data_IF_678981540845
#
_entry.id   IF_678981540845
#
_cell.length_a   1.000
_cell.length_b   1.000
_cell.length_c   1.000
_cell.angle_alpha   90.00
_cell.angle_beta   90.00
_cell.angle_gamma   90.00
#
_symmetry.space_group_name_H-M   'P 1'
#
loop_
_entity.id
_entity.type
_entity.pdbx_description
1 polymer ?
#
# COMPACT_ATOMS: atom_id res chain seq x y z
N UNK A 1 -8.59 -22.52 -2.01
CA UNK A 1 -9.40 -22.12 -1.23
C UNK A 1 -10.72 -22.40 -2.00
N UNK A 2 -12.03 -23.02 -1.27
CA UNK A 2 -13.24 -23.61 -2.36
C UNK A 2 -14.48 -22.24 -2.31
N UNK A 3 -15.27 -22.54 -3.46
CA UNK A 3 -16.17 -21.60 -3.72
C UNK A 3 -16.82 -21.19 -2.04
N UNK A 4 -17.04 -22.10 -1.32
CA UNK A 4 -18.12 -21.60 0.06
C UNK A 4 -17.05 -20.82 0.86
N UNK A 5 -15.50 -21.34 0.74
CA UNK A 5 -14.87 -20.41 1.59
C UNK A 5 -14.65 -19.13 1.12
N UNK A 6 -14.76 -18.75 0.18
CA UNK A 6 -14.78 -17.68 -0.53
C UNK A 6 -16.45 -16.52 -0.51
N UNK A 7 -17.40 -17.09 -0.88
CA UNK A 7 -18.61 -16.62 -0.45
C UNK A 7 -18.71 -16.33 1.40
N UNK A 8 -18.34 -17.34 2.30
CA UNK A 8 -18.02 -16.86 3.52
C UNK A 8 -17.46 -15.97 3.68
N UNK A 9 -15.80 -15.88 3.21
CA UNK A 9 -14.76 -14.60 3.49
C UNK A 9 -15.66 -13.25 2.72
N UNK A 10 -16.06 -13.27 2.09
CA UNK A 10 -16.97 -12.23 1.05
C UNK A 10 -18.21 -11.68 2.01
N UNK A 11 -18.75 -12.95 2.33
CA UNK A 11 -19.85 -12.07 3.67
C UNK A 11 -19.25 -11.49 5.28
N UNK A 12 -18.30 -12.10 5.69
CA UNK A 12 -17.39 -11.67 6.69
C UNK A 12 -16.68 -10.14 6.64
N UNK A 13 -16.27 -10.07 5.20
CA UNK A 13 -15.72 -8.54 5.01
C UNK A 13 -16.90 -7.41 4.47
N UNK A 14 -17.63 -8.29 4.19
CA UNK A 14 -19.22 -7.47 4.09
C UNK A 14 -19.64 -6.98 5.17
N UNK A 15 -19.44 -7.88 5.92
CA UNK A 15 -19.92 -7.22 7.42
C UNK A 15 -19.08 -6.52 8.57
N UNK A 16 -17.83 -6.65 7.80
CA UNK A 16 -17.21 -5.70 8.85
C UNK A 16 -17.39 -4.49 9.01
N UNK A 17 -17.11 -3.55 10.01
CA UNK A 17 -17.92 -2.53 10.28
C UNK A 17 -16.40 -1.78 10.20
N UNK A 18 -15.63 -1.59 10.47
CA UNK A 18 -14.19 -0.85 10.33
C UNK A 18 -13.56 -0.91 8.84
N UNK A 19 -13.21 0.10 8.00
CA UNK A 19 -13.20 0.39 6.75
C UNK A 19 -11.63 -0.37 6.39
N UNK A 20 -11.14 0.31 7.14
CA UNK A 20 -9.03 -0.31 7.15
C UNK A 20 -9.30 -2.00 6.73
N UNK A 21 -9.96 -2.41 7.91
CA UNK A 21 -9.93 -3.99 8.68
C UNK A 21 -10.28 -4.73 7.22
N UNK A 22 -11.86 -4.17 6.71
CA UNK A 22 -12.39 -4.75 5.50
C UNK A 22 -11.32 -4.02 4.33
N UNK A 23 -10.79 -3.07 3.98
CA UNK A 23 -9.85 -3.24 2.94
C UNK A 23 -8.48 -4.39 3.23
N UNK A 24 -7.96 -4.75 4.48
CA UNK A 24 -7.02 -5.64 4.80
C UNK A 24 -7.75 -6.99 4.51
N UNK A 25 -8.76 -7.45 4.88
CA UNK A 25 -9.63 -8.57 4.77
C UNK A 25 -9.23 -8.86 3.08
N UNK A 26 -9.90 -7.98 2.54
CA UNK A 26 -9.98 -8.48 1.25
C UNK A 26 -8.85 -8.33 0.59
N UNK A 27 -7.78 -7.85 0.94
CA UNK A 27 -6.71 -7.46 0.39
C UNK A 27 -5.58 -9.18 0.32
N UNK A 28 -6.42 -9.51 1.77
CA UNK A 28 -5.78 -11.46 1.85
C UNK A 28 -6.64 -12.12 1.11
N UNK A 29 -7.80 -11.72 0.99
CA UNK A 29 -8.60 -12.93 0.36
C UNK A 29 -7.92 -12.83 -1.04
N UNK A 30 -8.33 -12.05 -2.12
CA UNK A 30 -7.36 -11.44 -3.39
C UNK A 30 -5.82 -11.84 -3.01
N UNK A 31 -4.97 -11.78 -2.64
CA UNK A 31 -3.90 -12.35 -2.27
C UNK A 31 -3.60 -13.68 -2.59
N UNK A 32 -4.60 -14.38 -1.07
CA UNK A 32 -4.50 -15.94 -1.17
C UNK A 32 -5.11 -16.40 -2.56
N UNK A 33 -5.99 -16.43 -3.49
CA UNK A 33 -6.74 -16.59 -4.25
C UNK A 33 -5.59 -16.42 -5.94
N UNK A 34 -4.56 -15.30 -5.76
CA UNK A 34 -3.41 -15.31 -6.87
C UNK A 34 -2.25 -15.73 -6.39
N UNK A 35 -1.92 -16.18 -5.00
CA UNK A 35 -0.77 -17.22 -4.68
C UNK A 35 -1.67 -18.74 -5.10
N UNK A 36 -2.50 -19.53 -5.19
CA UNK A 36 -2.97 -20.13 -5.32
C UNK A 36 -2.72 -20.81 -7.17
N UNK A 37 -1.95 -19.59 -7.94
CA UNK A 37 -1.86 -19.63 -9.17
C UNK A 37 -0.78 -19.24 -9.44
N UNK A 38 0.21 -18.99 -8.44
CA UNK A 38 1.89 -19.01 -8.10
C UNK A 38 2.03 -17.49 -8.41
N UNK A 39 1.20 -16.77 -7.71
CA UNK A 39 1.69 -15.30 -7.95
C UNK A 39 1.33 -14.29 -6.88
N UNK A 40 2.54 -13.91 -6.27
CA UNK A 40 2.33 -12.92 -5.04
C UNK A 40 2.26 -11.75 -5.32
N UNK A 41 0.99 -11.40 -4.63
CA UNK A 41 0.48 -10.14 -4.60
C UNK A 41 1.08 -8.86 -3.44
N UNK A 42 1.87 -8.06 -3.84
CA UNK A 42 2.00 -6.56 -2.46
C UNK A 42 1.01 -5.80 -2.72
N UNK A 43 0.53 -4.88 -1.22
CA UNK A 43 -0.35 -3.87 -1.48
C UNK A 43 0.78 -2.76 -1.59
N UNK A 44 0.33 -1.68 -2.61
CA UNK A 44 1.36 -0.48 -2.41
C UNK A 44 0.52 0.68 -2.26
N UNK A 45 0.96 1.71 -2.79
CA UNK A 45 0.45 3.17 -3.09
C UNK A 45 -0.01 3.73 -1.16
N UNK A 46 -1.66 4.07 -1.45
CA UNK A 46 -2.16 4.98 -0.87
C UNK A 46 -2.52 3.76 -0.10
N UNK A 47 -2.96 2.78 -0.31
CA UNK A 47 -3.96 1.30 0.86
C UNK A 47 -2.89 0.76 1.68
N UNK A 48 -1.44 0.70 1.32
CA UNK A 48 -0.36 0.42 1.85
C UNK A 48 -0.11 1.32 3.33
N UNK A 49 -0.14 2.80 3.02
CA UNK A 49 -0.23 3.83 3.99
C UNK A 49 -1.56 3.38 4.92
N UNK A 50 -2.66 3.40 4.01
CA UNK A 50 -3.93 3.58 4.86
C UNK A 50 -3.61 2.13 6.06
N UNK A 51 -2.84 1.23 5.64
CA UNK A 51 -2.42 -0.18 6.61
C UNK A 51 -1.16 -0.01 7.64
N UNK A 52 -0.80 0.40 7.44
CA UNK A 52 0.55 1.40 8.28
C UNK A 52 0.21 2.39 9.50
N UNK A 53 -1.01 2.73 8.42
CA UNK A 53 -1.24 4.16 9.32
C UNK A 53 -2.61 3.97 10.51
N UNK A 54 -3.04 2.51 10.35
CA UNK A 54 -4.40 2.09 11.30
C UNK A 54 -5.43 2.85 10.63
N UNK A 55 -5.38 3.27 9.44
CA UNK A 55 -6.69 4.24 8.82
C UNK A 55 -6.72 5.62 9.72
N UNK A 56 -5.77 6.08 9.47
CA UNK A 56 -5.38 7.68 9.68
C UNK A 56 -5.04 8.57 8.88
N UNK A 57 -4.75 7.95 7.23
CA UNK A 57 -5.21 8.01 6.40
C UNK A 57 -5.93 6.80 5.66
N UNK A 58 -6.99 7.35 4.85
CA UNK A 58 -7.92 6.47 3.96
C UNK A 58 -7.81 6.88 3.25
N UNK A 59 -7.68 5.41 2.19
CA UNK A 59 -7.29 4.99 0.42
C UNK A 59 -8.76 4.95 -0.02
N UNK A 60 -8.86 5.07 -1.39
CA UNK A 60 -10.78 5.33 -1.82
C UNK A 60 -10.68 3.64 -2.72
N UNK A 61 -9.13 3.04 -2.92
CA UNK A 61 -9.48 1.37 -3.75
C UNK A 61 -7.94 0.86 -3.25
N UNK A 62 -8.01 -0.29 -3.70
CA UNK A 62 -6.81 -1.08 -2.96
C UNK A 62 -5.71 -1.66 -4.34
N UNK A 63 -4.32 -0.84 -3.89
CA UNK A 63 -3.55 -0.83 -4.98
C UNK A 63 -2.43 -2.47 -4.81
N UNK A 64 -2.29 -3.17 -5.55
CA UNK A 64 -1.86 -4.62 -5.50
C UNK A 64 -0.53 -4.39 -7.07
N UNK A 65 0.35 -4.87 -6.76
CA UNK A 65 1.39 -4.82 -7.45
C UNK A 65 1.78 -6.80 -7.57
N UNK A 66 2.28 -7.30 -8.34
CA UNK A 66 3.22 -8.68 -8.22
C UNK A 66 4.62 -8.20 -8.27
N UNK A 67 4.83 -9.28 -6.83
CA UNK A 67 6.41 -9.11 -6.40
C UNK A 67 6.74 -10.84 -7.62
N UNK A 68 6.08 -11.45 -8.17
CA UNK A 68 6.60 -12.64 -8.97
C UNK A 68 7.16 -12.91 -10.05
N UNK A 69 8.19 -12.95 -10.83
CA UNK A 69 8.87 -12.84 -12.12
C UNK A 69 7.67 -13.75 -13.10
N UNK A 70 6.59 -14.53 -12.58
CA UNK A 70 5.07 -14.43 -13.75
C UNK A 70 4.09 -13.99 -13.03
N UNK A 71 3.56 -12.40 -14.05
CA UNK A 71 2.82 -11.67 -14.33
C UNK A 71 1.01 -12.26 -14.60
N UNK A 72 0.50 -12.25 -13.62
CA UNK A 72 -1.09 -12.65 -14.24
C UNK A 72 -1.73 -11.85 -15.55
N UNK A 73 -1.80 -12.88 -16.33
CA UNK A 73 -2.05 -12.43 -17.65
C UNK A 73 -3.86 -11.44 -17.57
N UNK A 74 -4.27 -11.70 -18.29
CA UNK A 74 -5.91 -10.70 -18.81
C UNK A 74 -6.58 -11.62 -18.23
N UNK A 75 -6.46 -13.07 -18.91
CA UNK A 75 -7.35 -14.09 -18.61
C UNK A 75 -7.42 -14.55 -17.50
N UNK A 76 -6.21 -14.87 -16.84
CA UNK A 76 -6.35 -14.89 -14.95
C UNK A 76 -6.52 -14.13 -14.25
N UNK A 77 -6.33 -12.73 -14.72
CA UNK A 77 -6.85 -11.69 -13.41
C UNK A 77 -8.54 -12.01 -13.45
N UNK A 78 -9.09 -11.98 -14.83
CA UNK A 78 -10.48 -12.19 -14.89
C UNK A 78 -11.00 -13.18 -14.26
N UNK A 79 -10.51 -14.63 -14.19
CA UNK A 79 -10.98 -15.65 -13.58
C UNK A 79 -10.61 -15.52 -12.58
N UNK A 80 -9.58 -15.44 -11.47
CA UNK A 80 -9.49 -15.31 -10.12
C UNK A 80 -10.84 -14.31 -9.54
N UNK A 81 -10.78 -12.84 -10.19
CA UNK A 81 -11.81 -11.77 -9.75
C UNK A 81 -12.86 -12.65 -10.15
N UNK A 82 -13.35 -13.46 -11.19
CA UNK A 82 -14.84 -14.16 -11.07
C UNK A 82 -14.95 -14.88 -10.01
N UNK A 83 -13.83 -15.56 -9.21
CA UNK A 83 -14.19 -16.53 -8.24
C UNK A 83 -15.05 -15.32 -7.38
N UNK A 84 -14.67 -14.25 -6.69
CA UNK A 84 -15.27 -13.04 -5.91
C UNK A 84 -16.55 -12.79 -6.37
N UNK A 85 -17.07 -12.97 -7.76
CA UNK A 85 -18.20 -11.84 -8.26
C UNK A 85 -17.87 -10.82 -8.90
N UNK A 86 -16.46 -10.55 -8.72
CA UNK A 86 -16.10 -8.96 -9.02
C UNK A 86 -16.55 -8.41 -10.22
N UNK A 87 -16.61 -7.33 -10.17
CA UNK A 87 -17.23 -6.32 -12.02
C UNK A 87 -16.19 -5.59 -12.18
N UNK A 88 -15.89 -5.48 -13.47
CA UNK A 88 -14.74 -4.67 -14.08
C UNK A 88 -13.59 -5.30 -14.70
N UNK A 89 -12.60 -4.26 -15.03
CA UNK A 89 -11.32 -5.51 -15.56
C UNK A 89 -10.65 -4.38 -16.76
N UNK A 90 -9.68 -4.78 -17.26
CA UNK A 90 -8.47 -5.80 -16.93
C UNK A 90 -7.89 -5.19 -15.97
N UNK A 91 -8.11 -3.95 -15.77
CA UNK A 91 -6.79 -3.59 -14.27
C UNK A 91 -7.75 -3.51 -13.04
N UNK A 92 -9.04 -2.39 -13.17
CA UNK A 92 -9.73 -2.11 -12.11
C UNK A 92 -10.80 -2.99 -11.78
N UNK A 93 -10.93 -3.28 -10.52
CA UNK A 93 -11.84 -4.47 -10.12
C UNK A 93 -12.70 -3.75 -9.41
N UNK A 94 -14.17 -4.18 -8.72
CA UNK A 94 -15.23 -3.80 -7.77
C UNK A 94 -15.71 -4.92 -7.37
N UNK A 95 -15.07 -4.67 -6.26
CA UNK A 95 -15.70 -6.21 -4.97
C UNK A 95 -15.91 -6.12 -3.51
N UNK A 96 -16.98 -6.72 -3.17
CA UNK A 96 -17.65 -6.48 -2.43
C UNK A 96 -18.34 -4.71 -1.32
N UNK A 97 -17.99 -3.85 -3.23
CA UNK A 97 -18.35 -2.24 -2.87
C UNK A 97 -16.81 -1.81 -2.72
N UNK A 98 -15.56 -2.61 -2.90
CA UNK A 98 -14.46 -1.49 -3.34
C UNK A 98 -13.52 -1.52 -4.27
N UNK A 99 -13.17 -0.75 -4.42
CA UNK A 99 -12.32 -0.70 -5.65
C UNK A 99 -10.95 -1.50 -5.22
N UNK A 100 -10.76 -2.55 -6.46
CA UNK A 100 -9.13 -3.20 -6.18
C UNK A 100 -8.48 -3.64 -7.98
N UNK A 101 -7.42 -2.59 -8.03
CA UNK A 101 -6.46 -2.86 -8.62
C UNK A 101 -5.18 -3.31 -8.59
N UNK A 102 -5.47 -4.45 -9.65
CA UNK A 102 -4.30 -5.50 -10.34
C UNK A 102 -3.31 -4.32 -11.26
N UNK A 103 -2.28 -4.31 -10.53
CA UNK A 103 -1.15 -3.11 -11.28
C UNK A 103 -0.45 -4.30 -11.75
N UNK A 104 1.07 -3.74 -12.19
CA UNK A 104 1.74 -4.23 -12.78
C UNK A 104 3.00 -5.18 -11.80
N UNK A 105 4.01 -5.61 -12.06
CA UNK A 105 5.23 -5.48 -11.26
C UNK A 105 5.56 -4.31 -10.17
N UNK A 106 6.02 -4.59 -8.74
CA UNK A 106 6.62 -4.25 -7.95
C UNK A 106 7.59 -3.34 -8.84
N UNK A 107 8.04 -2.37 -8.57
CA UNK A 107 9.28 -1.72 -8.67
C UNK A 107 9.66 -0.99 -7.67
N UNK A 108 10.95 -1.05 -7.26
CA UNK A 108 11.25 -0.56 -5.78
C UNK A 108 12.83 -0.79 -5.82
N UNK A 109 13.06 0.51 -4.64
CA UNK A 109 14.50 0.58 -5.02
C UNK A 109 15.39 0.44 -3.71
N UNK A 110 14.02 0.42 -2.53
CA UNK A 110 15.13 -0.34 -1.50
C UNK A 110 15.30 -1.20 -1.15
N UNK A 111 15.72 -1.84 0.23
CA UNK A 111 16.28 -2.92 0.39
C UNK A 111 15.95 -3.27 1.67
N UNK A 112 14.74 -2.34 2.11
CA UNK A 112 13.94 -2.95 3.45
C UNK A 112 13.40 -3.94 3.13
N UNK A 113 12.62 -4.98 3.79
CA UNK A 113 11.87 -6.20 3.38
C UNK A 113 10.37 -5.96 3.43
N UNK A 114 9.93 -6.20 2.48
CA UNK A 114 8.39 -6.24 2.81
C UNK A 114 7.57 -6.15 3.95
N UNK A 115 6.90 -5.63 4.73
CA UNK A 115 5.79 -5.56 5.11
C UNK A 115 5.12 -6.79 5.52
N UNK A 116 4.44 -7.18 6.41
CA UNK A 116 3.10 -8.68 6.54
C UNK A 116 2.34 -8.03 7.71
N UNK A 117 1.52 -8.26 7.51
CA UNK A 117 0.24 -8.54 8.23
C UNK A 117 -0.83 -9.84 8.03
N UNK A 118 -0.99 -10.41 9.30
CA UNK A 118 -1.41 -11.64 9.36
C UNK A 118 -3.21 -11.45 9.59
N UNK A 119 -3.91 -12.42 8.87
CA UNK A 119 -5.22 -12.55 8.57
C UNK A 119 -6.16 -13.59 9.16
N UNK A 120 -7.47 -13.84 9.33
CA UNK A 120 -7.60 -15.11 8.56
C UNK A 120 -7.74 -15.53 7.63
N UNK A 121 -7.68 -14.81 5.88
CA UNK A 121 -7.38 -15.07 5.15
C UNK A 121 -6.33 -15.50 4.53
N UNK A 122 -4.84 -15.36 5.23
CA UNK A 122 -3.35 -15.74 5.28
C UNK A 122 -2.76 -13.72 5.06
N UNK A 123 -1.12 -13.93 5.16
CA UNK A 123 -0.50 -12.86 4.99
C UNK A 123 -0.97 -12.07 3.73
N UNK A 124 -0.90 -10.91 4.14
CA UNK A 124 -1.16 -9.57 3.30
C UNK A 124 0.46 -8.95 3.12
N UNK A 125 1.06 -8.66 1.84
CA UNK A 125 2.71 -8.11 2.27
C UNK A 125 2.63 -6.93 1.92
N UNK A 126 3.31 -5.96 2.20
CA UNK A 126 2.98 -4.73 1.92
C UNK A 126 4.03 -3.89 1.65
N UNK A 127 4.27 -2.83 0.73
CA UNK A 127 5.36 -2.14 -0.05
C UNK A 127 6.23 -1.66 1.56
N UNK A 128 7.25 -1.37 1.15
CA UNK A 128 8.45 -0.65 2.64
C UNK A 128 7.41 1.04 2.59
N UNK A 129 7.69 1.10 3.58
CA UNK A 129 7.05 2.54 4.33
C UNK A 129 7.94 3.41 4.13
N UNK A 130 9.98 3.03 3.84
CA UNK A 130 10.49 4.00 3.29
C UNK A 130 10.20 4.62 1.71
N UNK A 131 10.29 3.78 0.74
CA UNK A 131 9.68 3.70 -0.60
C UNK A 131 8.14 4.35 -0.91
N UNK A 132 7.25 4.07 -0.40
CA UNK A 132 5.99 4.19 0.12
C UNK A 132 5.98 6.26 0.35
N UNK A 133 6.88 6.14 1.39
CA UNK A 133 7.17 7.93 2.01
C UNK A 133 7.89 8.72 0.43
N UNK A 134 8.88 8.16 -0.19
CA UNK A 134 9.74 8.55 -1.52
C UNK A 134 8.59 9.02 -2.21
N UNK A 135 8.28 7.89 -2.82
CA UNK A 135 6.95 7.71 -4.26
C UNK A 135 5.68 8.79 -3.35
N UNK A 136 5.31 8.88 -2.14
CA UNK A 136 4.05 10.31 -1.94
C UNK A 136 4.82 11.73 -2.22
N UNK A 137 5.76 11.59 -1.39
CA UNK A 137 6.10 13.27 -1.71
C UNK A 137 6.72 13.66 -3.59
N UNK A 138 7.68 12.33 -3.79
CA UNK A 138 7.56 12.88 -5.33
C UNK A 138 6.17 13.13 -6.09
N UNK A 139 5.44 12.25 -6.00
CA UNK A 139 3.67 12.30 -6.31
C UNK A 139 3.34 14.08 -5.88
N UNK A 140 3.66 14.01 -4.49
CA UNK A 140 3.29 15.66 -4.11
C UNK A 140 3.79 17.08 -4.61
N UNK A 141 4.59 16.89 -5.28
CA UNK A 141 5.63 17.94 -5.69
C UNK A 141 5.26 17.56 -7.26
N UNK A 142 5.31 16.84 -8.21
CA UNK A 142 5.45 16.23 -9.48
C UNK A 142 4.48 15.51 -10.43
N UNK A 143 3.99 15.84 -11.32
CA UNK A 143 4.34 16.74 -12.07
C UNK A 143 3.80 18.34 -11.76
N UNK A 144 2.80 18.66 -10.91
CA UNK A 144 2.48 19.71 -9.97
C UNK A 144 1.87 19.52 -8.77
N UNK A 145 1.80 20.22 -8.12
CA UNK A 145 1.38 20.15 -6.62
C UNK A 145 0.32 19.25 -6.21
N UNK A 146 -0.06 18.52 -5.87
CA UNK A 146 -1.36 17.76 -5.31
C UNK A 146 -1.22 17.10 -4.07
N UNK A 147 -2.29 18.17 -3.17
CA UNK A 147 -2.40 18.00 -1.85
C UNK A 147 -2.97 16.97 -1.42
N UNK A 148 -3.36 16.13 -2.01
CA UNK A 148 -3.95 14.88 -1.68
C UNK A 148 -2.69 13.91 -0.94
N UNK A 149 -1.67 13.85 -2.19
CA UNK A 149 -0.24 12.94 -1.94
C UNK A 149 0.49 13.34 -1.11
N UNK A 150 0.27 15.24 -0.83
CA UNK A 150 1.03 15.93 0.37
C UNK A 150 0.55 15.34 1.82
N UNK A 151 -0.61 15.55 2.05
CA UNK A 151 -1.38 14.54 3.06
C UNK A 151 -0.99 13.52 3.88
N UNK A 152 -0.91 12.53 2.37
CA UNK A 152 -1.06 11.11 2.81
C UNK A 152 0.69 11.13 3.18
N UNK A 153 1.76 11.87 2.62
CA UNK A 153 2.90 11.72 3.14
C UNK A 153 2.97 12.16 4.31
N UNK A 154 2.31 13.51 5.22
CA UNK A 154 2.53 13.71 6.32
C UNK A 154 1.70 12.77 7.37
N UNK A 155 0.59 12.30 6.77
CA UNK A 155 0.34 11.17 7.73
C UNK A 155 1.37 10.23 8.19
N UNK A 156 1.91 9.54 6.77
CA UNK A 156 2.62 8.05 7.24
C UNK A 156 4.30 8.92 8.19
N UNK A 157 4.44 10.33 7.36
CA UNK A 157 5.63 10.95 8.56
C UNK A 157 5.71 10.87 9.92
N UNK A 158 4.13 11.67 9.88
CA UNK A 158 3.55 11.49 11.31
C UNK A 158 3.41 10.63 12.22
N UNK A 159 3.52 9.48 12.17
CA UNK A 159 3.02 7.58 13.01
C UNK A 159 4.40 7.49 12.55
N UNK A 160 5.09 7.28 11.74
CA UNK A 160 6.69 7.21 11.85
C UNK A 160 7.21 7.70 12.82
N UNK A 161 7.03 9.08 13.28
CA UNK A 161 7.90 10.07 14.09
C UNK A 161 6.96 10.00 15.19
N UNK A 162 5.97 9.57 15.59
CA UNK A 162 5.55 8.92 16.93
C UNK A 162 5.99 7.70 16.88
N UNK A 163 6.41 6.75 16.51
CA UNK A 163 7.43 5.45 16.61
C UNK A 163 6.04 4.48 16.93
N UNK A 164 4.99 4.70 15.96
CA UNK A 164 3.54 3.82 15.54
C UNK A 164 4.44 2.39 14.48
N UNK A 165 5.19 2.83 13.69
CA UNK A 165 5.34 2.10 12.89
C UNK A 165 7.43 2.31 13.07
N UNK A 166 7.58 1.29 12.49
CA UNK A 166 9.26 1.50 12.47
C UNK A 166 9.75 2.34 10.69
N UNK A 167 10.68 3.36 10.58
CA UNK A 167 11.16 3.88 9.79
C UNK A 167 12.72 4.28 9.41
N UNK A 168 12.96 3.43 8.72
CA UNK A 168 14.73 3.61 8.45
C UNK A 168 15.21 5.15 7.68
N UNK A 169 15.09 5.95 8.66
CA UNK A 169 15.26 7.39 7.41
C UNK A 169 15.94 7.25 6.89
N UNK A 170 17.77 6.40 7.40
CA UNK A 170 18.64 6.67 6.38
C UNK A 170 18.36 6.20 5.38
N UNK A 171 17.62 5.05 5.25
CA UNK A 171 17.05 4.17 3.39
C UNK A 171 16.40 5.41 2.81
N UNK A 172 15.04 6.37 3.72
CA UNK A 172 14.43 7.37 3.04
C UNK A 172 15.32 8.12 2.32
N UNK A 173 16.21 8.83 3.37
CA UNK A 173 17.54 9.83 2.48
C UNK A 173 17.95 8.92 1.73
N UNK A 174 18.72 7.77 1.49
CA UNK A 174 19.51 7.26 0.12
C UNK A 174 18.67 7.19 -0.93
N UNK A 175 17.31 6.38 -0.14
CA UNK A 175 16.51 6.86 -1.63
C UNK A 175 16.08 8.23 -2.62
N UNK A 176 15.85 9.03 -1.34
CA UNK A 176 15.82 10.27 -2.28
C UNK A 176 16.28 10.98 -3.16
N UNK A 177 18.38 10.33 -2.95
CA UNK A 177 18.90 10.77 -4.01
C UNK A 177 19.29 10.10 -4.72
N UNK A 178 18.25 8.56 -5.30
CA UNK A 178 18.56 8.08 -6.37
C UNK A 178 18.13 8.78 -7.98
N UNK A 179 18.33 8.98 -9.15
CA UNK A 179 18.39 9.61 -10.05
C UNK A 179 16.58 9.31 -10.44
N UNK A 180 16.07 8.31 -10.00
CA UNK A 180 14.59 8.41 -10.27
C UNK A 180 13.71 9.02 -9.56
N UNK A 181 14.80 9.29 -8.31
CA UNK A 181 13.25 10.91 -6.98
C UNK A 181 13.63 11.81 -7.63
N UNK A 182 15.15 11.94 -6.77
CA UNK A 182 16.02 13.24 -6.52
C UNK A 182 15.15 14.19 -5.71
N UNK A 183 14.45 13.81 -4.60
CA UNK A 183 13.72 14.70 -4.14
C UNK A 183 14.48 14.40 -2.67
N UNK A 184 15.45 15.01 -2.40
CA UNK A 184 16.08 15.24 -0.81
C UNK A 184 15.78 16.45 0.14
N UNK A 185 15.49 17.65 -1.28
CA UNK A 185 15.52 18.86 -0.56
C UNK A 185 13.83 18.67 -0.06
N UNK A 186 12.75 18.32 -0.82
CA UNK A 186 11.48 17.90 -0.44
C UNK A 186 11.24 16.50 0.92
N UNK A 187 12.00 15.97 1.00
CA UNK A 187 11.59 14.85 1.92
C UNK A 187 11.96 15.47 3.16
N UNK A 188 13.23 16.23 3.37
CA UNK A 188 13.95 17.11 4.33
C UNK A 188 12.84 17.82 4.82
N UNK A 189 12.81 18.84 3.80
CA UNK A 189 11.12 20.38 4.27
C UNK A 189 10.20 19.51 4.52
N UNK A 190 9.73 18.49 4.27
CA UNK A 190 8.23 17.89 4.64
C UNK A 190 8.12 17.18 6.00
N UNK A 191 9.58 16.12 6.36
CA UNK A 191 9.82 15.42 7.34
C UNK A 191 10.12 16.99 8.72
N UNK A 192 10.96 17.71 8.46
CA UNK A 192 11.04 18.92 9.04
C UNK A 192 9.46 19.52 9.25
N UNK A 193 9.03 19.39 8.83
CA UNK A 193 7.20 20.22 9.14
C UNK A 193 7.16 19.43 10.06
N UNK A 194 6.62 18.59 9.15
CA UNK A 194 5.95 17.56 10.88
C UNK A 194 6.30 17.38 11.86
N UNK A 195 8.14 17.08 12.07
CA UNK A 195 8.76 17.35 13.61
C UNK A 195 8.33 17.98 14.12
N UNK A 196 8.94 19.43 13.52
CA UNK A 196 8.17 21.13 14.20
C UNK A 196 6.56 20.66 14.72
N UNK A 197 5.75 20.16 14.00
CA UNK A 197 3.98 19.94 14.09
C UNK A 197 4.10 19.57 15.17
N UNK A 198 4.69 18.30 15.43
CA UNK A 198 4.70 17.90 16.78
C UNK A 198 5.69 17.98 17.85
N UNK A 199 6.14 18.81 17.54
CA UNK A 199 7.10 19.19 19.27
C UNK A 199 8.15 17.94 18.91
N UNK A 200 8.57 17.46 17.84
CA UNK A 200 9.64 16.48 18.03
C UNK A 200 10.90 17.18 16.99
N UNK A 201 12.33 16.06 17.84
CA UNK A 201 12.88 16.34 16.72
C UNK A 201 13.38 15.86 15.57
N UNK A 202 13.76 16.50 14.27
CA UNK A 202 13.52 15.95 13.01
C UNK A 202 15.14 14.89 13.07
N UNK A 203 14.69 13.95 12.31
CA UNK A 203 15.61 12.83 12.60
C UNK A 203 16.82 13.03 11.20
N UNK A 204 17.05 14.43 10.52
CA UNK A 204 17.76 14.81 9.55
C UNK A 204 18.79 16.19 10.10
N UNK A 205 18.18 16.87 11.05
CA UNK A 205 18.14 17.64 12.12
C UNK A 205 18.99 17.75 13.54
N UNK A 206 20.59 16.97 13.55
CA UNK A 206 21.14 17.48 14.77
C UNK A 206 21.87 18.39 15.19
#
# INVERSE_FOLDING_TARGET
VSPEQIQSALADITAESDPTLKHIKLSALVSALFRERGIDLVVVGGSAIEFYTEGEYASGDIDLCTTSLKRPDQRMRQEVMGLMGAKGGPRSWQVAGHWVDILGELEGYTETPLGELHTPYGPVRLAPPEELLVERVLVSVYPSAHEPSAQCAKTLIAVALSGQIEMDWKEVMRLATLPEYRIVAEITDSVGQVAHELGRPSPYHS
#
